data_IF_964776799458
#
_entry.id   IF_964776799458
#
_cell.length_a   1.000
_cell.length_b   1.000
_cell.length_c   1.000
_cell.angle_alpha   90.00
_cell.angle_beta   90.00
_cell.angle_gamma   90.00
#
_symmetry.space_group_name_H-M   'P 1'
#
loop_
_entity.id
_entity.type
_entity.pdbx_description
1 polymer ?
#
# COMPACT_ATOMS: atom_id res chain seq x y z
N UNK A 1 3.45 10.26 -6.49
CA UNK A 1 4.53 10.24 -7.41
C UNK A 1 4.70 8.98 -7.86
N UNK A 2 4.82 8.67 -6.22
CA UNK A 2 5.46 6.76 -6.00
C UNK A 2 4.10 5.96 -7.18
N UNK A 3 2.75 6.31 -6.89
CA UNK A 3 1.72 5.65 -8.13
C UNK A 3 2.63 4.88 -9.57
N UNK A 4 2.94 6.45 -9.60
CA UNK A 4 3.28 6.72 -11.51
C UNK A 4 4.44 5.90 -11.66
N UNK A 5 5.34 5.37 -10.98
CA UNK A 5 6.35 4.89 -10.81
C UNK A 5 6.17 3.15 -10.79
N UNK A 6 5.04 2.98 -9.69
CA UNK A 6 4.80 1.57 -9.41
C UNK A 6 4.19 0.96 -10.95
N UNK A 7 3.16 1.97 -11.45
CA UNK A 7 2.17 1.63 -12.64
C UNK A 7 2.94 1.36 -13.76
N UNK A 8 4.54 1.91 -14.10
CA UNK A 8 5.26 1.36 -14.79
C UNK A 8 5.29 0.16 -15.27
N UNK A 9 5.19 -1.01 -13.82
CA UNK A 9 5.66 -2.26 -13.62
C UNK A 9 4.81 -3.07 -13.87
N UNK A 10 5.06 -3.87 -15.54
CA UNK A 10 4.41 -4.63 -16.20
C UNK A 10 3.07 -5.65 -15.43
N UNK A 11 3.89 -6.25 -13.96
CA UNK A 11 2.76 -7.23 -13.09
C UNK A 11 1.80 -6.65 -12.01
N UNK A 12 2.07 -5.30 -12.12
CA UNK A 12 1.58 -4.62 -11.04
C UNK A 12 0.08 -4.14 -11.99
N UNK A 13 -1.10 -4.64 -11.04
CA UNK A 13 -2.45 -3.97 -11.64
C UNK A 13 -2.98 -2.99 -10.88
N UNK A 14 -2.98 -3.00 -9.30
CA UNK A 14 -2.77 -1.63 -8.88
C UNK A 14 -2.14 -1.76 -7.56
N UNK A 15 -2.15 -0.30 -6.58
CA UNK A 15 -1.40 0.00 -5.81
C UNK A 15 -2.45 0.63 -4.55
N UNK A 16 -1.66 1.18 -3.37
CA UNK A 16 -2.01 1.88 -2.54
C UNK A 16 -0.63 2.14 -1.46
N UNK A 17 0.02 3.58 -1.53
CA UNK A 17 0.88 4.25 -0.75
C UNK A 17 0.33 4.36 0.62
N UNK A 18 0.98 4.47 1.62
CA UNK A 18 0.36 4.64 3.03
C UNK A 18 1.53 5.33 3.43
N UNK A 19 1.36 6.09 4.41
CA UNK A 19 2.53 7.12 5.20
C UNK A 19 2.26 6.34 6.62
N UNK A 20 3.16 5.62 7.31
CA UNK A 20 2.94 5.21 8.64
C UNK A 20 4.44 5.92 9.79
N UNK A 21 3.97 6.74 10.68
CA UNK A 21 5.01 7.22 11.96
C UNK A 21 5.44 5.82 12.14
N UNK A 22 6.78 5.75 12.19
CA UNK A 22 7.80 5.27 12.87
C UNK A 22 8.34 5.24 14.36
N UNK A 23 8.50 4.18 14.60
CA UNK A 23 9.18 4.74 16.16
C UNK A 23 10.13 5.60 16.68
N UNK A 24 10.94 6.32 15.79
CA UNK A 24 11.89 7.06 15.06
C UNK A 24 11.29 8.73 15.46
N UNK A 25 9.97 8.60 14.98
CA UNK A 25 9.23 10.13 14.41
C UNK A 25 9.56 10.32 13.08
N UNK A 26 9.61 9.41 11.91
CA UNK A 26 9.88 9.30 10.99
C UNK A 26 8.33 9.24 10.43
N UNK A 27 8.02 9.32 8.98
CA UNK A 27 6.90 8.82 8.60
C UNK A 27 7.81 7.98 7.41
N UNK A 28 7.58 6.21 7.81
CA UNK A 28 7.99 5.28 6.80
C UNK A 28 6.83 5.02 5.87
N UNK A 29 7.36 4.81 4.47
CA UNK A 29 6.52 3.84 3.68
C UNK A 29 5.89 2.92 3.46
N UNK A 30 4.93 2.80 3.05
CA UNK A 30 3.85 1.04 2.96
C UNK A 30 3.33 1.48 1.53
N UNK A 31 4.16 0.43 1.02
CA UNK A 31 3.49 -0.20 -0.08
C UNK A 31 2.34 -1.02 -0.03
N UNK A 32 1.22 -0.99 -0.46
CA UNK A 32 0.75 -2.49 -0.96
C UNK A 32 0.24 -2.57 -2.72
N UNK A 33 0.56 -3.53 -3.26
CA UNK A 33 0.42 -3.75 -4.59
C UNK A 33 -0.53 -4.91 -4.86
N UNK A 34 -1.59 -4.75 -5.30
CA UNK A 34 -2.13 -5.33 -6.17
C UNK A 34 -1.71 -6.50 -7.77
N UNK A 35 -1.26 -7.29 -7.51
CA UNK A 35 -0.26 -8.30 -8.54
C UNK A 35 -1.33 -8.61 -9.99
N UNK A 36 -1.17 -8.38 -11.06
CA UNK A 36 -2.03 -9.01 -11.85
C UNK A 36 -1.94 -10.41 -12.28
N UNK A 37 -0.89 -11.25 -11.93
CA UNK A 37 -0.73 -12.52 -11.66
C UNK A 37 0.46 -13.02 -10.81
N UNK A 38 -0.15 -14.27 -10.46
CA UNK A 38 1.53 -14.91 -9.29
C UNK A 38 1.40 -13.98 -7.89
N UNK A 39 2.14 -14.57 -7.22
CA UNK A 39 2.71 -14.11 -5.98
C UNK A 39 3.95 -12.92 -6.00
N UNK A 40 4.14 -12.59 -4.95
CA UNK A 40 4.63 -11.47 -4.65
C UNK A 40 6.49 -12.22 -4.37
N UNK A 41 7.08 -12.01 -4.63
CA UNK A 41 8.67 -12.60 -5.08
C UNK A 41 9.47 -11.62 -4.11
N UNK A 42 10.72 -12.14 -3.68
CA UNK A 42 12.15 -10.72 -3.05
C UNK A 42 12.32 -9.92 -4.59
N UNK A 43 11.98 -11.11 -5.45
CA UNK A 43 13.09 -9.97 -6.61
C UNK A 43 12.14 -8.95 -7.55
N UNK A 44 10.87 -9.46 -7.04
CA UNK A 44 9.71 -8.17 -7.37
C UNK A 44 9.66 -6.91 -6.28
N UNK A 45 9.99 -7.54 -5.20
CA UNK A 45 10.16 -6.19 -4.04
C UNK A 45 11.56 -5.65 -4.14
N UNK A 46 12.42 -6.42 -4.69
CA UNK A 46 13.65 -5.56 -5.00
C UNK A 46 13.10 -4.67 -6.49
N UNK A 47 13.10 -5.22 -7.44
CA UNK A 47 12.86 -4.24 -8.54
C UNK A 47 11.93 -3.06 -8.27
N UNK A 48 10.52 -3.60 -7.46
CA UNK A 48 10.02 -2.38 -7.09
C UNK A 48 11.11 -1.13 -6.13
N UNK A 49 10.97 -1.34 -5.42
CA UNK A 49 12.21 -0.82 -4.71
C UNK A 49 13.03 0.01 -5.67
N UNK A 50 13.80 -0.85 -5.98
CA UNK A 50 14.61 -0.33 -7.40
C UNK A 50 14.06 1.22 -8.08
N UNK A 51 12.99 0.05 -9.00
CA UNK A 51 12.49 1.46 -10.13
C UNK A 51 11.73 2.89 -9.08
N UNK A 52 11.10 2.83 -7.83
CA UNK A 52 11.13 3.71 -6.95
C UNK A 52 12.25 4.52 -6.52
N UNK A 53 13.50 4.11 -6.20
CA UNK A 53 14.70 4.87 -6.05
C UNK A 53 15.63 5.36 -7.00
N UNK A 54 15.41 5.18 -8.37
CA UNK A 54 15.66 5.38 -9.48
C UNK A 54 15.21 6.93 -9.73
N UNK A 55 14.12 6.57 -9.53
CA UNK A 55 12.79 7.98 -10.44
C UNK A 55 12.84 9.64 -9.25
N UNK A 56 12.96 8.85 -7.67
CA UNK A 56 12.16 9.49 -6.63
C UNK A 56 13.37 9.53 -5.62
N UNK A 57 13.13 10.32 -4.87
CA UNK A 57 14.60 10.36 -3.61
C UNK A 57 14.38 9.08 -2.58
N UNK A 58 15.14 9.13 -1.77
CA UNK A 58 15.48 7.65 -1.44
C UNK A 58 14.17 7.71 0.06
N UNK A 59 13.65 8.80 0.89
CA UNK A 59 12.52 9.29 1.39
C UNK A 59 10.94 8.78 0.66
N UNK A 60 11.03 8.48 -0.39
CA UNK A 60 10.02 7.46 -1.35
C UNK A 60 10.11 6.23 -1.00
N UNK A 61 11.34 5.78 -0.84
CA UNK A 61 11.58 4.25 -1.35
C UNK A 61 10.65 3.61 0.06
N UNK A 62 9.43 2.71 -0.36
CA UNK A 62 8.98 2.08 0.82
C UNK A 62 9.84 1.25 1.62
N UNK A 63 9.27 1.59 2.69
CA UNK A 63 10.17 0.47 3.75
C UNK A 63 9.80 -0.96 3.78
N UNK A 64 7.74 -1.03 3.67
CA UNK A 64 7.80 -2.78 3.55
C UNK A 64 6.97 -2.44 2.10
N UNK A 65 6.62 -3.56 1.31
CA UNK A 65 6.07 -4.08 0.11
C UNK A 65 5.30 -5.42 0.39
N UNK A 66 4.22 -4.79 0.40
CA UNK A 66 3.24 -6.13 0.76
C UNK A 66 2.23 -6.43 -0.59
N UNK A 67 2.02 -7.52 -0.98
CA UNK A 67 0.91 -8.17 -1.59
C UNK A 67 -0.21 -8.40 -0.71
N UNK A 68 -1.53 -7.69 -1.78
CA UNK A 68 -2.69 -8.03 -1.16
C UNK A 68 -3.94 -8.66 -2.23
N UNK A 69 -4.73 -8.55 -1.71
CA UNK A 69 -6.00 -9.72 -3.08
C UNK A 69 -6.83 -8.16 -3.69
N UNK A 70 -6.80 -6.97 -3.03
CA UNK A 70 -7.06 -5.71 -3.25
C UNK A 70 -7.57 -4.39 -3.01
N UNK A 71 -7.50 -3.31 -4.02
CA UNK A 71 -6.95 -1.74 -3.14
C UNK A 71 -8.47 -1.43 -2.60
N UNK A 72 -8.61 -1.17 -1.60
CA UNK A 72 -9.63 -0.46 -1.09
C UNK A 72 -10.30 0.90 -1.72
N UNK A 73 -11.84 1.23 -2.29
CA UNK A 73 -12.12 2.11 -2.85
C UNK A 73 -12.95 2.56 -1.82
N UNK A 74 -13.39 4.21 -1.99
CA UNK A 74 -14.59 4.69 -1.93
C UNK A 74 -15.43 4.49 -3.03
N UNK A 75 -16.86 4.20 -3.06
CA UNK A 75 -18.18 4.16 -4.09
C UNK A 75 -17.62 5.46 -5.07
N UNK A 76 -17.04 6.28 -4.59
CA UNK A 76 -16.50 7.33 -5.49
C UNK A 76 -15.72 7.26 -6.41
N UNK A 77 -14.34 5.78 -6.51
CA UNK A 77 -13.59 4.97 -7.12
C UNK A 77 -12.49 6.24 -6.56
N UNK A 78 -12.01 6.43 -5.04
CA UNK A 78 -11.26 7.06 -4.26
C UNK A 78 -10.12 6.09 -3.66
N UNK A 79 -8.83 5.92 -4.11
CA UNK A 79 -8.15 5.19 -2.95
C UNK A 79 -8.06 5.37 -1.44
N UNK A 80 -8.99 4.70 -0.49
CA UNK A 80 -9.34 4.81 0.62
C UNK A 80 -7.17 4.80 2.09
N UNK A 81 -6.26 5.81 1.20
CA UNK A 81 -5.73 5.58 2.15
C UNK A 81 -5.60 6.02 3.77
N UNK A 82 -6.27 6.75 3.83
CA UNK A 82 -6.46 7.33 5.54
C UNK A 82 -6.85 6.08 6.51
N UNK A 83 -7.75 5.33 5.25
CA UNK A 83 -8.45 4.17 6.35
C UNK A 83 -7.27 2.78 6.23
N UNK A 84 -6.68 2.44 5.54
CA UNK A 84 -5.88 1.47 6.15
C UNK A 84 -4.58 2.36 6.71
N UNK A 85 -4.11 3.45 6.64
CA UNK A 85 -3.57 3.89 7.80
C UNK A 85 -3.88 3.67 9.27
N UNK A 86 -5.30 3.92 9.40
CA UNK A 86 -6.21 3.90 10.99
C UNK A 86 -5.76 1.82 11.20
N UNK A 87 -5.96 0.99 10.15
CA UNK A 87 -5.95 -0.35 10.36
C UNK A 87 -4.41 -0.93 10.55
N UNK A 88 -3.46 0.08 9.98
CA UNK A 88 -2.64 -0.47 10.24
C UNK A 88 -1.73 0.22 11.74
N UNK A 89 -2.18 0.75 12.31
CA UNK A 89 -1.73 1.52 14.07
C UNK A 89 -2.89 0.33 14.75
N UNK A 90 -3.83 -0.30 14.08
CA UNK A 90 -4.34 -1.21 14.91
C UNK A 90 -5.97 -0.50 15.33
N UNK A 91 -6.52 0.74 14.64
CA UNK A 91 -7.60 2.13 14.69
C UNK A 91 -8.79 1.00 13.98
N UNK A 92 -10.21 1.10 14.38
CA UNK A 92 -11.24 0.85 13.86
C UNK A 92 -11.83 1.45 12.60
N UNK A 93 -12.23 1.23 11.50
CA UNK A 93 -12.49 2.34 10.49
C UNK A 93 -14.01 2.06 10.37
N UNK A 94 -14.43 3.38 11.17
CA UNK A 94 -15.57 3.52 11.88
C UNK A 94 -17.03 3.68 10.13
N UNK A 95 -16.23 3.96 9.03
CA UNK A 95 -16.97 4.34 7.90
C UNK A 95 -17.07 3.06 6.66
N UNK A 96 -17.27 1.72 7.21
CA UNK A 96 -16.82 1.03 6.25
C UNK A 96 -17.91 1.02 5.33
N UNK A 97 -19.41 1.45 5.23
CA UNK A 97 -20.20 1.63 4.33
C UNK A 97 -19.70 3.00 3.35
N UNK A 98 -19.19 3.13 3.36
CA UNK A 98 -18.81 4.16 2.10
C UNK A 98 -17.69 4.06 1.56
N UNK A 99 -16.93 2.29 1.66
CA UNK A 99 -16.41 2.00 0.92
C UNK A 99 -17.07 0.90 -0.38
N UNK A 100 -16.49 1.04 -1.11
CA UNK A 100 -17.33 0.17 -2.30
C UNK A 100 -16.71 -1.13 -1.97
N UNK A 101 -15.83 -1.98 -1.72
CA UNK A 101 -15.15 -3.15 -1.66
C UNK A 101 -14.22 -3.02 -0.48
N UNK A 102 -15.48 -3.31 1.31
CA UNK A 102 -15.19 -2.93 2.13
C UNK A 102 -14.63 -4.43 2.84
N UNK A 103 -14.74 -5.64 1.92
CA UNK A 103 -14.30 -6.88 2.32
C UNK A 103 -12.26 -6.98 2.16
N UNK A 104 -11.90 -6.37 1.84
CA UNK A 104 -10.41 -6.44 1.69
C UNK A 104 -9.56 -5.56 2.81
N UNK A 105 -10.24 -5.33 3.22
CA UNK A 105 -10.03 -4.03 4.28
C UNK A 105 -9.32 -5.08 5.49
N UNK A 106 -10.21 -6.41 5.79
CA UNK A 106 -10.07 -7.34 6.68
C UNK A 106 -8.23 -7.94 6.35
N UNK A 107 -8.08 -7.95 5.26
CA UNK A 107 -6.26 -8.45 5.04
C UNK A 107 -5.20 -7.23 5.48
N UNK A 108 -6.04 -5.80 5.36
CA UNK A 108 -4.46 -4.26 5.66
C UNK A 108 -5.16 -4.53 7.63
N UNK A 109 -6.02 -5.13 8.16
CA UNK A 109 -5.97 -5.40 9.27
C UNK A 109 -5.60 -6.66 10.31
N UNK A 110 -4.36 -7.07 9.37
CA UNK A 110 -3.79 -8.06 9.61
C UNK A 110 -2.72 -8.11 9.88
N UNK A 111 -2.02 -6.90 9.03
CA UNK A 111 -0.83 -6.26 9.20
C UNK A 111 -0.51 -5.38 10.00
N UNK A 112 -0.16 -5.38 11.18
CA UNK A 112 0.50 -4.97 12.04
C UNK A 112 1.62 -4.33 11.93
N UNK A 113 2.40 -2.52 11.63
CA UNK A 113 3.30 -2.34 12.06
C UNK A 113 3.53 -2.06 13.65
N UNK A 114 4.54 -2.81 14.24
CA UNK A 114 4.89 -2.86 15.46
C UNK A 114 6.45 -2.03 15.18
#
# INVERSE_FOLDING_TARGET
>A
EIYRQVETIPWVEDSLVVGCNSSSGDVDVVLFVKLRDGIMTEEKVKEVKTCIRSNLTPRHVPSFVYQVSDIPYTRSGKKVEIAVAKLLRGDSVSNKGAIANPECLGEYETIHQQ
#
